data_IF_702856508381
#
_entry.id   IF_702856508381
#
_cell.length_a   1.000
_cell.length_b   1.000
_cell.length_c   1.000
_cell.angle_alpha   90.00
_cell.angle_beta   90.00
_cell.angle_gamma   90.00
#
_symmetry.space_group_name_H-M   'P 1'
#
loop_
_entity.id
_entity.type
_entity.pdbx_description
1 polymer ?
#
# COMPACT_ATOMS: atom_id res chain seq x y z
N UNK A 1 4.04 5.49 2.36
CA UNK A 1 3.01 5.04 1.50
C UNK A 1 3.43 3.80 0.69
N UNK A 2 2.90 2.79 0.64
CA UNK A 2 2.87 1.74 -0.11
C UNK A 2 2.10 1.45 -1.11
N UNK A 3 2.56 1.62 -2.18
CA UNK A 3 1.93 2.27 -3.12
C UNK A 3 1.29 0.56 -3.76
N UNK A 4 0.11 0.77 -3.92
CA UNK A 4 -1.35 -0.47 -3.86
C UNK A 4 -0.70 -0.32 -6.18
N UNK A 5 -0.38 -1.70 -6.58
CA UNK A 5 -0.59 -1.33 -8.04
C UNK A 5 -2.22 -2.17 -8.52
N UNK A 6 -3.32 -0.75 -8.90
CA UNK A 6 -4.22 -1.38 -9.90
C UNK A 6 -4.10 -1.87 -11.01
N UNK A 7 -4.46 -3.41 -10.95
CA UNK A 7 -4.29 -4.19 -12.22
C UNK A 7 -5.18 -3.78 -13.26
N UNK A 8 -5.13 -3.72 -14.39
CA UNK A 8 -6.54 -3.30 -15.35
C UNK A 8 -7.18 -4.31 -15.43
N UNK A 9 -8.62 -4.10 -15.45
CA UNK A 9 -9.92 -5.10 -15.40
C UNK A 9 -9.94 -5.74 -13.80
N UNK A 10 -9.76 -5.78 -12.83
CA UNK A 10 -10.35 -6.33 -11.46
C UNK A 10 -9.45 -5.61 -10.62
N UNK A 11 -10.42 -4.88 -9.74
CA UNK A 11 -10.77 -4.01 -8.78
C UNK A 11 -10.02 -5.15 -7.11
N UNK A 12 -8.89 -5.56 -7.45
CA UNK A 12 -8.13 -6.35 -7.15
C UNK A 12 -6.90 -5.37 -6.74
N UNK A 13 -6.29 -4.96 -5.44
CA UNK A 13 -5.12 -4.42 -5.17
C UNK A 13 -4.08 -5.15 -4.27
N UNK A 14 -3.12 -5.39 -5.44
CA UNK A 14 -2.25 -6.26 -5.11
C UNK A 14 -0.84 -5.97 -3.92
N UNK A 15 -0.80 -6.39 -2.67
CA UNK A 15 -0.78 -5.78 -1.73
C UNK A 15 1.09 -6.39 -1.72
N UNK A 16 2.25 -6.17 -1.94
CA UNK A 16 3.02 -6.55 -1.76
C UNK A 16 3.90 -7.61 -3.51
N UNK A 17 3.13 -7.50 -4.03
CA UNK A 17 3.75 -8.19 -5.18
C UNK A 17 3.08 -7.45 -6.84
N UNK A 18 3.80 -6.98 -7.31
CA UNK A 18 3.41 -5.92 -8.07
C UNK A 18 4.28 -5.53 -8.69
N UNK A 19 4.68 -4.78 -10.01
CA UNK A 19 5.53 -4.32 -11.11
C UNK A 19 6.07 -2.91 -10.52
N UNK A 20 7.18 -3.14 -9.80
CA UNK A 20 8.14 -1.71 -9.37
C UNK A 20 8.98 -1.07 -9.81
N UNK A 21 8.41 -1.32 -11.56
CA UNK A 21 9.48 -0.68 -12.64
C UNK A 21 8.68 0.50 -12.79
N UNK A 22 9.49 1.71 -12.58
CA UNK A 22 9.32 2.96 -12.25
C UNK A 22 8.54 3.36 -11.16
N UNK A 23 8.62 2.83 -10.03
CA UNK A 23 8.80 3.25 -8.49
C UNK A 23 9.85 3.71 -8.13
N UNK A 24 9.93 4.92 -6.96
CA UNK A 24 10.75 5.79 -7.05
C UNK A 24 10.76 5.87 -5.01
N UNK A 25 11.97 5.80 -4.30
CA UNK A 25 11.78 6.52 -2.79
C UNK A 25 11.52 8.01 -2.63
N UNK A 26 11.04 8.21 -1.89
CA UNK A 26 10.66 9.18 -0.71
C UNK A 26 11.74 10.16 -1.61
N UNK A 27 12.80 10.27 -1.22
CA UNK A 27 13.82 10.65 -2.10
C UNK A 27 13.98 11.42 -3.74
N UNK A 28 13.06 10.74 -4.26
CA UNK A 28 12.81 10.98 -5.81
C UNK A 28 14.14 9.78 -6.59
N UNK A 29 15.14 8.85 -5.73
CA UNK A 29 15.91 7.88 -6.40
C UNK A 29 14.65 6.70 -7.20
N UNK A 30 15.42 6.32 -8.01
CA UNK A 30 15.28 4.45 -8.23
C UNK A 30 14.65 3.60 -7.22
N UNK A 31 13.93 3.01 -6.91
CA UNK A 31 13.63 1.78 -6.43
C UNK A 31 14.79 0.66 -6.48
N UNK A 32 15.28 0.23 -5.89
CA UNK A 32 16.50 -0.84 -6.39
C UNK A 32 16.25 -2.04 -5.74
N UNK A 33 15.37 -2.23 -4.65
CA UNK A 33 14.89 -3.58 -3.42
C UNK A 33 14.10 -4.58 -4.42
N UNK A 34 13.62 -5.33 -3.38
CA UNK A 34 13.11 -6.88 -4.28
C UNK A 34 11.61 -6.27 -4.41
N UNK A 35 11.32 -7.38 -5.52
CA UNK A 35 10.22 -6.82 -5.94
C UNK A 35 8.87 -7.49 -4.97
N UNK A 36 9.24 -7.55 -4.28
CA UNK A 36 8.23 -8.05 -2.70
C UNK A 36 7.99 -8.08 -1.80
N UNK A 37 7.37 -7.57 -0.99
CA UNK A 37 7.62 -7.23 0.75
C UNK A 37 8.04 -9.15 1.47
N UNK A 38 8.77 -8.35 2.40
CA UNK A 38 8.76 -10.16 2.91
C UNK A 38 8.72 -9.83 4.17
N UNK A 39 8.12 -9.07 4.63
CA UNK A 39 7.59 -8.72 6.58
C UNK A 39 6.41 -9.38 6.34
N UNK A 40 5.88 -9.65 7.98
CA UNK A 40 4.24 -9.65 7.89
C UNK A 40 3.62 -8.53 8.39
N UNK A 41 2.32 -8.37 7.17
CA UNK A 41 1.42 -7.60 7.21
C UNK A 41 0.21 -7.97 7.86
N UNK A 42 -0.54 -7.01 8.55
CA UNK A 42 -2.18 -7.25 8.65
C UNK A 42 -2.78 -5.87 8.26
N UNK A 43 -4.47 -6.66 8.63
CA UNK A 43 -5.01 -5.69 8.64
C UNK A 43 -4.96 -4.51 6.92
N UNK A 44 -4.52 -4.85 6.28
CA UNK A 44 -4.60 -3.78 4.64
C UNK A 44 -5.91 -3.88 4.10
N UNK A 45 -5.86 -2.87 4.40
CA UNK A 45 -7.57 -1.76 3.81
C UNK A 45 -7.27 -0.89 2.41
N UNK A 46 -8.38 -1.14 1.55
CA UNK A 46 -8.53 0.17 0.34
C UNK A 46 -9.84 0.46 0.60
N UNK A 47 -10.00 1.70 1.01
CA UNK A 47 -11.04 2.25 0.63
C UNK A 47 -11.27 2.98 -1.20
N UNK A 48 -12.58 2.82 -1.28
CA UNK A 48 -12.95 3.52 -2.66
C UNK A 48 -13.19 4.64 -2.29
N UNK A 49 -12.91 5.76 -1.33
CA UNK A 49 -13.22 7.34 -1.27
C UNK A 49 -12.03 7.73 -0.38
N UNK A 50 -11.37 8.90 -0.47
CA UNK A 50 -10.46 9.65 0.51
C UNK A 50 -11.36 9.93 1.97
N UNK A 51 -10.13 8.97 2.95
CA UNK A 51 -10.50 9.20 4.04
C UNK A 51 -10.48 10.40 4.92
N UNK A 52 -11.50 11.09 6.10
CA UNK A 52 -10.85 11.87 6.88
C UNK A 52 -9.57 11.80 7.76
N UNK A 53 -8.84 12.69 8.44
CA UNK A 53 -8.26 12.17 9.37
C UNK A 53 -8.61 11.57 10.78
N UNK A 54 -10.38 11.66 10.82
CA UNK A 54 -10.54 11.02 12.21
C UNK A 54 -10.98 8.99 11.85
N UNK A 55 -11.12 9.10 10.61
CA UNK A 55 -11.24 7.89 9.78
C UNK A 55 -10.05 6.86 10.27
N UNK A 56 -9.02 8.15 9.50
CA UNK A 56 -7.90 6.96 9.32
C UNK A 56 -7.06 6.96 11.03
N UNK A 57 -6.97 7.40 12.05
CA UNK A 57 -6.76 7.45 13.53
C UNK A 57 -8.10 6.27 13.91
N UNK A 58 -8.84 6.38 13.46
CA UNK A 58 -9.75 4.63 14.29
C UNK A 58 -9.03 3.67 13.28
N UNK A 59 -9.21 3.91 12.59
CA UNK A 59 -8.40 2.42 11.00
C UNK A 59 -7.13 1.85 12.13
N UNK A 60 -6.18 2.98 12.75
CA UNK A 60 -4.94 2.98 13.32
C UNK A 60 -5.45 2.42 14.45
N UNK A 61 -6.34 2.91 15.46
CA UNK A 61 -6.83 2.06 16.78
C UNK A 61 -7.15 0.74 16.40
N UNK A 62 -8.40 0.51 15.66
CA UNK A 62 -8.96 -0.45 15.19
C UNK A 62 -8.05 -1.70 15.12
N UNK A 63 -6.45 -1.48 14.47
CA UNK A 63 -5.18 -2.15 14.25
C UNK A 63 -4.12 -2.96 15.41
N UNK A 64 -4.57 -1.74 16.28
CA UNK A 64 -3.22 -2.03 17.50
C UNK A 64 -3.59 -2.71 18.48
N UNK A 65 -4.65 -3.79 18.35
CA UNK A 65 -5.27 -4.93 19.20
C UNK A 65 -4.87 -6.27 18.68
#
# INVERSE_FOLDING_TARGET
MTAGENVPNGGYWKVGCGKLTYWKNADDSEYQGPKYFKGSMQYSSVYTTALTEQQARDHYLAGAK
#
